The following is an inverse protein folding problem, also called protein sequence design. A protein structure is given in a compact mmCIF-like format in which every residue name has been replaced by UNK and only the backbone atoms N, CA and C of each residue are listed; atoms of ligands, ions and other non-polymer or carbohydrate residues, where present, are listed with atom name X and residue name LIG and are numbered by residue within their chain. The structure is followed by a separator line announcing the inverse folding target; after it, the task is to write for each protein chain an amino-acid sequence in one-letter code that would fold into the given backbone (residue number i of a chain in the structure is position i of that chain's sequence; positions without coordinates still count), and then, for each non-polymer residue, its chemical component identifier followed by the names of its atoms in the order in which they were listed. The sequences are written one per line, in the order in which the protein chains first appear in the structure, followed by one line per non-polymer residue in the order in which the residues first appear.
data_IF_899908417886
#
_entry.id   IF_899908417886
#
_cell.length_a   1.000
_cell.length_b   1.000
_cell.length_c   1.000
_cell.angle_alpha   90.00
_cell.angle_beta   90.00
_cell.angle_gamma   90.00
#
_symmetry.space_group_name_H-M   'P 1'
#
loop_
_entity.id
_entity.type
_entity.pdbx_description
1 polymer ?
#
# COMPACT_ATOMS: atom_id res chain seq x y z
N UNK A 1 -8.13 -2.62 -19.41
CA UNK A 1 -7.46 -2.07 -18.46
C UNK A 1 -7.89 -0.99 -18.48
N UNK A 2 -9.45 -0.73 -18.72
CA UNK A 2 -9.70 0.22 -19.60
C UNK A 2 -10.71 1.43 -19.32
N UNK A 3 -10.62 1.55 -17.50
CA UNK A 3 -11.52 2.49 -16.97
C UNK A 3 -10.25 3.07 -15.54
N UNK A 4 -9.34 3.45 -16.56
CA UNK A 4 -7.45 4.45 -15.48
C UNK A 4 -7.66 5.83 -16.35
N UNK A 5 -7.99 6.25 -15.17
CA UNK A 5 -7.41 8.09 -16.02
C UNK A 5 -5.83 8.48 -15.36
N UNK A 6 -5.26 8.77 -16.15
CA UNK A 6 -4.39 9.06 -15.39
C UNK A 6 -4.04 10.81 -15.32
N UNK A 7 -4.26 11.00 -13.85
CA UNK A 7 -4.55 12.48 -13.44
C UNK A 7 -2.56 13.41 -13.38
N UNK A 8 -1.65 12.50 -13.20
CA UNK A 8 -0.63 13.17 -13.10
C UNK A 8 0.71 12.56 -13.66
N UNK A 9 1.83 12.72 -13.84
CA UNK A 9 3.32 12.02 -14.55
C UNK A 9 3.87 13.32 -13.98
N UNK A 10 4.92 12.59 -12.97
CA UNK A 10 5.90 12.97 -12.40
C UNK A 10 7.82 12.77 -13.21
N UNK A 11 8.35 13.54 -13.83
CA UNK A 11 9.37 13.17 -14.60
C UNK A 11 10.76 14.22 -13.92
N UNK A 12 11.44 13.55 -13.34
CA UNK A 12 12.45 13.97 -12.71
C UNK A 12 13.79 13.32 -11.92
N UNK A 13 14.87 13.74 -11.70
CA UNK A 13 15.42 12.88 -11.20
C UNK A 13 15.94 12.16 -9.66
N UNK A 14 14.78 13.08 -9.06
CA UNK A 14 14.46 12.60 -7.66
C UNK A 14 12.88 11.72 -7.84
N UNK A 15 12.57 11.84 -6.48
CA UNK A 15 11.55 11.23 -6.28
C UNK A 15 10.13 12.58 -6.06
N UNK A 16 8.87 12.49 -6.61
CA UNK A 16 8.28 13.64 -6.56
C UNK A 16 7.80 14.25 -5.19
N UNK A 17 8.06 15.54 -5.38
CA UNK A 17 7.63 15.68 -4.54
C UNK A 17 5.49 15.62 -4.11
N UNK A 18 5.42 14.84 -3.33
CA UNK A 18 4.07 14.89 -3.17
C UNK A 18 2.81 16.02 -2.77
N UNK A 19 3.31 16.96 -2.42
CA UNK A 19 3.08 17.95 -2.50
C UNK A 19 2.51 18.42 -3.81
N UNK A 20 3.66 19.66 -4.55
CA UNK A 20 3.65 18.91 -5.68
C UNK A 20 2.79 18.51 -6.69
N UNK A 21 2.60 17.14 -6.44
CA UNK A 21 2.03 16.50 -7.14
C UNK A 21 1.10 16.11 -7.02
N UNK A 22 0.10 16.11 -5.75
CA UNK A 22 -1.03 15.71 -5.14
C UNK A 22 -1.90 17.39 -5.31
N UNK A 23 -1.41 18.41 -4.81
CA UNK A 23 -2.24 19.37 -4.83
C UNK A 23 -2.80 20.07 -6.34
N UNK A 24 -2.42 20.25 -7.49
CA UNK A 24 -2.82 20.50 -8.78
C UNK A 24 -4.08 19.46 -8.48
N UNK A 25 -3.82 17.84 -8.43
CA UNK A 25 -4.83 17.30 -8.73
C UNK A 25 -6.59 17.23 -7.66
N UNK A 26 -5.91 17.53 -6.31
CA UNK A 26 -7.05 17.98 -5.32
C UNK A 26 -7.36 19.42 -5.42
N UNK A 27 -7.04 20.12 -5.91
CA UNK A 27 -7.85 21.62 -6.04
C UNK A 27 -8.87 21.46 -7.46
N UNK A 28 -8.58 20.81 -8.14
CA UNK A 28 -9.22 20.21 -9.39
C UNK A 28 -10.65 19.12 -8.89
N UNK A 29 -10.07 18.46 -8.05
CA UNK A 29 -10.88 17.52 -7.64
C UNK A 29 -12.10 18.26 -6.18
N UNK A 30 -12.17 19.44 -5.89
CA UNK A 30 -12.94 19.57 -5.45
C UNK A 30 -14.26 20.63 -5.37
N UNK A 31 -14.01 21.14 -6.70
CA UNK A 31 -14.82 22.04 -6.66
C UNK A 31 -15.72 21.31 -7.96
N UNK A 32 -16.02 20.15 -8.25
CA UNK A 32 -16.59 19.07 -9.03
C UNK A 32 -17.43 17.99 -8.16
N UNK A 33 -16.29 17.54 -6.31
CA UNK A 33 -16.95 17.08 -5.75
C UNK A 33 -17.73 17.88 -4.50
N UNK A 34 -18.26 19.63 -4.96
CA UNK A 34 -18.98 20.07 -4.26
C UNK A 34 -20.11 20.49 -5.28
N UNK A 35 -19.79 20.97 -6.59
CA UNK A 35 -20.58 21.69 -7.79
C UNK A 35 -21.04 20.87 -8.52
N UNK A 36 -20.49 19.78 -8.57
CA UNK A 36 -20.68 18.75 -10.27
C UNK A 36 -20.21 19.24 -10.95
N UNK A 37 -20.24 18.49 -12.23
CA UNK A 37 -20.25 18.67 -13.97
C UNK A 37 -21.80 18.87 -14.23
N UNK A 38 -22.12 19.98 -15.06
CA UNK A 38 -23.40 19.40 -16.12
C UNK A 38 -22.77 18.82 -16.89
N UNK A 39 -23.87 17.35 -17.64
CA UNK A 39 -23.63 17.41 -18.81
C UNK A 39 -24.19 17.42 -19.63
N UNK A 40 -24.09 17.77 -20.75
CA UNK A 40 -24.28 18.59 -22.25
C UNK A 40 -25.46 17.56 -22.49
N UNK A 41 -26.84 18.83 -22.52
CA UNK A 41 -28.23 18.02 -23.45
C UNK A 41 -28.63 16.97 -22.54
N UNK A 42 -28.23 17.02 -21.00
CA UNK A 42 -29.36 16.38 -20.19
C UNK A 42 -29.13 17.40 -18.64
N UNK A 43 -29.94 17.02 -18.04
CA UNK A 43 -30.22 17.00 -16.53
C UNK A 43 -29.94 16.57 -15.36
N UNK A 44 -28.94 15.84 -15.75
CA UNK A 44 -27.80 15.38 -15.06
C UNK A 44 -26.44 15.92 -14.83
N UNK A 45 -26.50 15.52 -13.38
CA UNK A 45 -24.99 16.36 -13.09
C UNK A 45 -23.73 15.21 -12.27
N UNK A 46 -22.62 15.15 -12.35
CA UNK A 46 -21.46 14.55 -12.32
C UNK A 46 -20.96 15.00 -10.99
N UNK A 47 -20.83 14.18 -9.76
CA UNK A 47 -19.68 14.15 -8.68
C UNK A 47 -18.80 13.44 -8.87
N UNK A 48 -17.13 13.77 -8.22
CA UNK A 48 -16.64 12.88 -8.26
C UNK A 48 -16.29 12.97 -7.00
N UNK A 49 -15.99 12.18 -6.21
CA UNK A 49 -15.45 12.57 -4.86
C UNK A 49 -14.23 11.42 -4.87
N UNK A 50 -13.26 11.81 -4.03
CA UNK A 50 -11.86 10.87 -3.34
C UNK A 50 -12.68 10.18 -2.50
N UNK A 51 -11.87 9.14 -2.56
CA UNK A 51 -12.73 7.92 -1.03
C UNK A 51 -11.75 7.58 -0.43
N UNK A 52 -10.79 7.58 -1.56
CA UNK A 52 -9.31 6.97 -0.70
C UNK A 52 -8.51 7.01 -1.66
N UNK A 53 -6.90 6.95 -0.79
CA UNK A 53 -5.65 6.66 -1.67
C UNK A 53 -4.71 5.37 -0.91
N UNK A 54 -4.83 4.60 -1.96
CA UNK A 54 -3.94 3.49 -1.81
C UNK A 54 -2.52 3.58 -2.94
N UNK A 55 -1.46 3.70 -2.02
CA UNK A 55 -0.09 3.64 -1.78
C UNK A 55 0.76 2.57 -2.02
N UNK A 56 1.75 2.19 -2.02
CA UNK A 56 3.02 1.54 -1.51
C UNK A 56 3.67 1.70 -0.34
N UNK A 57 4.28 1.33 0.68
CA UNK A 57 4.87 2.20 2.05
C UNK A 57 5.75 3.30 1.99
N UNK A 58 6.73 3.72 1.08
CA UNK A 58 7.18 4.42 0.94
C UNK A 58 6.60 5.73 0.66
N UNK A 59 5.84 5.66 -0.57
CA UNK A 59 5.06 6.47 -1.24
C UNK A 59 3.42 6.91 -0.14
N UNK A 60 3.29 6.37 0.48
CA UNK A 60 1.79 6.73 1.61
C UNK A 60 3.00 7.20 2.78
N UNK A 61 3.91 7.08 3.19
CA UNK A 61 4.61 7.57 4.06
C UNK A 61 4.99 9.43 3.53
N UNK A 62 5.21 9.58 1.83
CA UNK A 62 5.60 10.67 1.65
C UNK A 62 4.30 11.58 1.35
N UNK A 63 2.95 10.89 0.65
CA UNK A 63 1.59 11.27 0.83
C UNK A 63 1.16 11.54 2.05
N UNK A 64 1.38 10.86 2.94
CA UNK A 64 0.36 11.13 4.46
C UNK A 64 1.27 12.37 5.68
N UNK A 65 2.85 12.80 4.76
CA UNK A 65 3.45 13.53 5.07
C UNK A 65 3.48 12.58 7.23
N UNK A 66 3.93 11.09 6.68
CA UNK A 66 4.60 10.55 8.08
C UNK A 66 6.26 10.16 7.69
N UNK A 67 6.51 9.50 8.87
CA UNK A 67 8.19 8.73 8.72
C UNK A 67 7.34 7.49 8.11
N UNK A 68 8.64 6.75 7.38
CA UNK A 68 8.93 5.30 6.64
C UNK A 68 8.71 4.21 7.55
N UNK A 69 8.04 3.24 6.84
CA UNK A 69 7.89 2.25 7.97
C UNK A 69 9.01 1.51 8.77
N UNK A 70 10.52 1.79 8.30
CA UNK A 70 11.40 2.11 9.31
C UNK A 70 11.77 2.81 10.38
N UNK A 71 10.87 4.08 10.35
CA UNK A 71 11.61 4.78 11.16
C UNK A 71 10.64 4.38 12.72
N UNK A 72 10.82 5.11 13.64
CA UNK A 72 10.28 5.06 15.19
C UNK A 72 9.13 6.03 14.64
N UNK A 73 8.00 5.23 14.91
CA UNK A 73 6.10 5.56 14.98
C UNK A 73 6.03 5.08 13.19
N UNK A 74 6.52 4.46 12.57
CA UNK A 74 6.40 4.36 10.91
C UNK A 74 5.55 3.49 10.72
N UNK A 75 4.75 2.77 11.64
CA UNK A 75 2.88 2.47 10.83
C UNK A 75 2.27 3.44 11.31
N UNK A 76 1.31 3.52 9.69
CA UNK A 76 0.20 4.38 9.59
C UNK A 76 -0.82 4.02 10.75
N UNK A 77 -1.08 3.23 11.13
CA UNK A 77 -2.68 2.75 11.69
C UNK A 77 -2.46 2.76 13.30
N UNK A 78 -1.06 2.11 13.93
CA UNK A 78 -0.71 2.32 15.37
C UNK A 78 0.18 2.92 15.71
N UNK A 79 0.72 3.18 17.17
CA UNK A 79 1.00 4.21 17.78
C UNK A 79 2.17 3.50 18.22
N UNK A 80 2.72 2.16 17.67
CA UNK A 80 3.73 1.96 18.14
C UNK A 80 5.06 2.29 18.11
N UNK A 81 6.05 2.08 18.38
CA UNK A 81 7.37 3.19 18.56
C UNK A 81 7.93 1.85 17.35
N UNK A 82 7.98 0.26 17.41
CA UNK A 82 8.32 -0.44 16.56
C UNK A 82 9.77 -0.98 17.46
N UNK A 83 10.65 -2.09 17.18
CA UNK A 83 11.78 -2.84 17.69
C UNK A 83 12.58 -2.65 16.48
N UNK A 84 13.72 -2.74 17.04
CA UNK A 84 14.90 -3.25 16.18
C UNK A 84 15.52 -4.58 16.48
N UNK A 85 15.36 -4.88 14.99
CA UNK A 85 15.81 -6.26 15.18
C UNK A 85 16.70 -6.36 13.82
N UNK A 86 17.81 -7.28 14.13
CA UNK A 86 18.44 -7.76 12.69
C UNK A 86 19.17 -6.39 12.15
N UNK A 87 19.34 -5.24 12.60
CA UNK A 87 19.50 -3.81 11.57
C UNK A 87 18.25 -3.27 10.98
N UNK A 88 16.63 -3.83 11.44
CA UNK A 88 16.05 -3.50 10.57
C UNK A 88 14.51 -2.87 12.10
N UNK A 89 13.98 -1.98 11.69
CA UNK A 89 12.63 -1.86 12.14
C UNK A 89 11.75 -2.42 12.35
N UNK A 90 11.02 -3.86 13.41
CA UNK A 90 9.66 -4.21 13.12
C UNK A 90 8.98 -3.53 14.19
N UNK A 91 7.65 -4.17 13.54
CA UNK A 91 6.28 -3.97 14.11
C UNK A 91 5.79 -5.36 14.45
N UNK A 92 5.91 -5.98 15.76
CA UNK A 92 5.52 -7.44 15.95
C UNK A 92 3.84 -7.33 15.93
N UNK A 93 3.62 -8.76 15.76
CA UNK A 93 1.78 -9.14 15.58
C UNK A 93 1.56 -9.30 17.17
N UNK A 94 1.27 -8.43 17.77
CA UNK A 94 0.32 -8.33 18.96
C UNK A 94 -0.74 -7.88 19.17
N UNK A 95 -1.58 -8.50 20.14
CA UNK A 95 -2.67 -8.12 19.96
C UNK A 95 -2.97 -6.50 20.50
N UNK A 96 -1.86 -6.17 21.24
CA UNK A 96 -2.22 -4.87 22.40
C UNK A 96 -1.50 -3.76 21.20
N UNK A 97 -2.04 -3.34 20.77
CA UNK A 97 -1.63 -2.31 19.75
C UNK A 97 -2.56 -0.83 20.06
N UNK A 98 -2.19 0.27 20.23
CA UNK A 98 -3.06 1.28 20.23
C UNK A 98 -3.36 2.17 19.04
N UNK A 99 -4.14 2.27 17.94
CA UNK A 99 -4.43 2.35 17.03
C UNK A 99 -4.63 4.23 17.30
N UNK A 100 -4.39 4.60 15.90
CA UNK A 100 -4.26 6.75 15.73
C UNK A 100 -5.80 6.52 15.36
N UNK A 101 -5.80 7.87 15.54
CA UNK A 101 -7.35 8.39 15.33
C UNK A 101 -6.93 9.64 14.43
N UNK A 102 -7.78 10.09 13.24
CA UNK A 102 -7.83 10.89 12.52
C UNK A 102 -7.91 12.35 13.18
N UNK A 103 -8.23 12.46 14.30
CA UNK A 103 -8.39 13.45 15.50
C UNK A 103 -6.89 13.59 16.03
N UNK A 104 -6.21 12.94 16.15
CA UNK A 104 -4.61 12.89 16.79
C UNK A 104 -3.29 13.51 15.43
N UNK A 105 -4.08 12.43 14.35
CA UNK A 105 -3.25 12.55 13.25
C UNK A 105 -3.42 14.09 13.33
N UNK A 106 -4.30 14.88 13.49
CA UNK A 106 -4.50 16.49 13.02
C UNK A 106 -4.09 17.32 14.09
N UNK A 107 -3.87 16.94 15.14
CA UNK A 107 -3.08 17.65 16.06
C UNK A 107 -1.85 16.91 16.26
N UNK A 108 -1.16 16.19 16.06
CA UNK A 108 0.31 15.66 15.84
C UNK A 108 0.83 16.34 14.63
N UNK A 109 -0.32 16.90 13.71
CA UNK A 109 0.63 17.56 12.34
C UNK A 109 1.03 18.57 12.35
N UNK A 110 -0.31 19.49 13.29
CA UNK A 110 0.12 20.94 13.86
C UNK A 110 0.87 21.18 15.20
N UNK A 111 1.25 20.48 15.36
CA UNK A 111 2.83 21.00 16.19
C UNK A 111 3.63 20.31 15.54
N UNK A 112 3.69 19.45 14.37
CA UNK A 112 5.11 18.93 14.19
C UNK A 112 5.45 20.23 12.92
N UNK A 113 4.50 20.81 12.65
CA UNK A 113 4.76 22.20 11.70
C UNK A 113 5.14 23.59 12.91
N UNK A 114 4.66 23.34 13.69
CA UNK A 114 4.90 24.49 14.61
C UNK A 114 6.43 24.31 15.29
N UNK A 115 6.47 23.06 15.95
CA UNK A 115 7.65 22.96 16.41
C UNK A 115 8.99 22.09 15.35
N UNK A 116 8.36 22.33 13.89
CA UNK A 116 9.61 21.78 13.13
C UNK A 116 10.13 20.59 13.41
N UNK A 117 9.59 19.48 14.28
CA UNK A 117 9.80 18.07 14.17
C UNK A 117 9.07 17.10 14.59
N UNK A 118 9.28 16.22 13.90
CA UNK A 118 8.25 14.75 13.72
C UNK A 118 7.61 14.30 15.32
N UNK A 119 6.03 14.39 15.11
CA UNK A 119 5.84 14.04 16.42
C UNK A 119 5.09 12.69 15.82
N UNK A 120 5.38 11.59 17.08
CA UNK A 120 4.66 10.35 17.12
C UNK A 120 4.74 9.81 15.37
N UNK A 121 5.41 10.52 14.63
CA UNK A 121 6.36 9.85 13.14
C UNK A 121 5.02 10.97 12.31
N UNK A 122 4.46 11.41 12.47
CA UNK A 122 3.75 12.68 11.70
C UNK A 122 4.97 13.51 11.37
N UNK A 123 5.04 13.88 10.40
CA UNK A 123 6.11 15.00 10.02
C UNK A 123 6.02 16.79 9.80
N UNK A 124 3.98 16.71 9.53
CA UNK A 124 3.74 17.64 9.33
C UNK A 124 2.14 17.41 8.70
N UNK A 125 1.38 18.96 8.22
CA UNK A 125 0.24 18.57 7.42
C UNK A 125 0.73 17.95 6.56
N UNK A 126 -0.58 16.84 6.09
CA UNK A 126 -0.84 15.64 4.78
C UNK A 126 -1.35 17.06 3.67
N UNK A 127 -1.22 16.62 2.36
CA UNK A 127 -1.61 17.72 1.12
C UNK A 127 -3.12 16.50 1.21
N UNK A 128 -3.19 15.62 1.62
CA UNK A 128 -4.36 14.85 1.69
C UNK A 128 -5.12 15.12 2.49
N UNK A 129 -4.68 15.62 3.80
CA UNK A 129 -5.51 15.93 5.14
C UNK A 129 -6.94 16.45 4.95
N UNK A 130 -6.91 17.10 3.90
CA UNK A 130 -8.21 18.30 3.55
C UNK A 130 -9.48 17.67 3.31
N UNK A 131 -8.73 16.49 2.48
CA UNK A 131 -9.58 15.77 1.59
C UNK A 131 -9.94 13.90 2.23
N UNK A 132 -9.24 13.74 2.98
CA UNK A 132 -9.45 12.24 3.25
C UNK A 132 -8.75 12.18 4.92
N UNK A 133 -9.78 11.31 5.53
CA UNK A 133 -9.64 11.41 6.84
C UNK A 133 -8.07 10.39 7.42
N UNK A 134 -7.20 10.31 7.69
CA UNK A 134 -5.86 9.68 8.32
C UNK A 134 -5.82 9.54 9.49
N UNK A 135 -5.69 8.11 9.76
CA UNK A 135 -5.02 7.10 8.57
C UNK A 135 -6.62 6.46 8.09
N UNK A 136 -7.53 6.82 8.55
CA UNK A 136 -9.10 5.57 8.06
C UNK A 136 -8.73 5.54 6.34
N UNK A 137 -8.79 6.59 5.72
CA UNK A 137 -9.23 6.58 3.98
C UNK A 137 -7.74 6.13 3.61
N UNK A 138 -6.73 5.70 4.08
CA UNK A 138 -5.33 5.11 3.33
C UNK A 138 -5.45 3.37 3.83
N UNK A 139 -6.47 2.74 2.64
CA UNK A 139 -6.21 1.25 2.65
C UNK A 139 -4.79 0.66 2.42
N UNK A 140 -4.25 -0.34 3.34
CA UNK A 140 -3.18 -1.36 2.97
C UNK A 140 -3.43 -1.64 1.37
N UNK A 141 -2.32 -1.57 1.14
CA UNK A 141 -1.81 -2.13 -0.61
C UNK A 141 -1.87 -3.43 -1.00
N UNK A 142 -2.62 -3.88 -0.67
CA UNK A 142 -3.01 -5.56 -1.03
C UNK A 142 -1.71 -6.36 -1.56
N UNK A 143 -1.54 -5.65 -2.78
CA UNK A 143 -0.79 -6.10 -3.97
C UNK A 143 1.03 -6.46 -3.33
N UNK A 144 1.60 -4.83 -2.70
CA UNK A 144 2.82 -5.11 -2.19
C UNK A 144 3.09 -5.37 -0.58
N UNK A 145 1.94 -5.46 -0.10
CA UNK A 145 2.11 -6.00 1.55
C UNK A 145 1.83 -7.89 1.99
N UNK A 146 0.39 -7.99 1.03
CA UNK A 146 -0.08 -9.17 1.28
C UNK A 146 0.51 -10.07 0.52
N UNK A 147 0.87 -9.89 -1.18
CA UNK A 147 0.81 -10.79 -2.63
C UNK A 147 2.32 -10.80 -2.20
N UNK A 148 3.09 -9.94 -2.47
CA UNK A 148 4.24 -9.77 -2.75
C UNK A 148 5.17 -9.42 -1.36
N UNK A 149 4.78 -9.49 -0.32
CA UNK A 149 5.43 -9.06 0.99
C UNK A 149 5.00 -10.79 1.57
N UNK A 150 4.12 -11.17 2.44
CA UNK A 150 3.54 -12.01 3.26
C UNK A 150 4.01 -13.84 2.35
N UNK A 151 3.09 -13.39 1.29
CA UNK A 151 2.83 -14.92 0.47
C UNK A 151 4.05 -14.93 0.02
N UNK A 152 4.35 -13.55 -0.47
CA UNK A 152 6.55 -14.87 -1.40
C UNK A 152 6.72 -14.95 -0.50
N UNK A 153 7.03 -14.65 0.56
CA UNK A 153 7.94 -15.23 2.36
C UNK A 153 7.47 -16.24 2.33
N UNK A 154 5.58 -16.76 2.73
CA UNK A 154 5.61 -17.93 3.11
C UNK A 154 6.22 -18.98 1.73
N UNK A 155 6.08 -18.35 0.50
CA UNK A 155 6.35 -19.70 -0.75
C UNK A 155 7.49 -19.40 -0.78
N UNK A 156 8.90 -18.63 -0.29
CA UNK A 156 10.56 -18.83 0.14
C UNK A 156 10.31 -19.82 1.30
N UNK A 157 9.93 -19.35 2.34
CA UNK A 157 9.93 -20.91 3.41
C UNK A 157 9.16 -22.29 2.80
N UNK A 158 8.30 -22.37 2.47
CA UNK A 158 7.78 -23.78 2.00
C UNK A 158 8.21 -24.57 0.63
N UNK A 159 9.09 -24.05 -0.50
CA UNK A 159 9.69 -24.05 -1.52
C UNK A 159 10.80 -23.86 -2.05
N UNK A 160 11.44 -22.52 -0.76
CA UNK A 160 12.94 -22.22 -1.09
C UNK A 160 13.96 -23.44 -0.66
N UNK A 161 15.04 -23.65 -1.91
CA UNK A 161 16.59 -24.26 -1.03
C UNK A 161 16.86 -24.51 0.29
N UNK A 162 16.64 -23.24 0.13
CA UNK A 162 17.96 -22.65 1.68
C UNK A 162 16.96 -23.62 2.78
N UNK A 163 15.52 -23.82 2.96
CA UNK A 163 14.48 -24.36 3.80
C UNK A 163 14.36 -25.57 3.49
N UNK A 164 15.15 -26.25 2.65
CA UNK A 164 14.62 -28.00 2.45
C UNK A 164 15.12 -28.69 3.87
N UNK A 165 15.39 -28.69 4.47
CA UNK A 165 15.57 -29.83 5.92
C UNK A 165 14.35 -29.18 6.77
N UNK A 166 13.65 -28.02 6.56
CA UNK A 166 13.27 -28.07 7.59
C UNK A 166 11.93 -28.49 7.83
N UNK A 167 10.81 -28.60 8.86
CA UNK A 167 9.77 -29.35 9.19
C UNK A 167 9.21 -29.20 8.03
N UNK A 168 8.62 -27.81 8.03
CA UNK A 168 7.82 -26.90 7.73
C UNK A 168 8.09 -26.71 5.78
N UNK A 169 8.78 -27.83 5.40
CA UNK A 169 9.31 -27.86 3.70
C UNK A 169 8.10 -29.16 3.26
N UNK A 170 8.08 -27.92 2.20
CA UNK A 170 6.91 -28.50 1.47
C UNK A 170 7.84 -29.28 -0.14
N UNK A 171 9.31 -28.52 -0.48
CA UNK A 171 9.94 -28.76 -1.27
C UNK A 171 10.42 -30.17 -1.81
N UNK A 172 10.08 -30.97 -0.71
CA UNK A 172 10.04 -32.53 -1.22
C UNK A 172 8.81 -33.19 -2.01
N UNK A 173 7.90 -32.26 -2.23
CA UNK A 173 6.63 -32.49 -2.70
C UNK A 173 6.02 -31.74 -4.03
N UNK A 174 7.55 -31.08 -4.38
CA UNK A 174 7.23 -29.94 -5.29
C UNK A 174 7.25 -30.62 -7.11
N UNK A 175 7.85 -31.67 -7.02
CA UNK A 175 7.39 -32.24 -8.23
C UNK A 175 5.71 -32.77 -8.50
N UNK A 176 5.41 -33.48 -7.59
CA UNK A 176 3.81 -33.40 -7.24
C UNK A 176 3.11 -32.57 -7.65
N UNK A 177 3.69 -31.39 -6.56
CA UNK A 177 2.96 -29.83 -6.87
C UNK A 177 2.80 -29.54 -8.21
N UNK A 178 3.86 -29.24 -8.68
CA UNK A 178 4.45 -28.67 -10.17
C UNK A 178 3.55 -29.50 -11.33
N UNK A 179 3.23 -30.82 -11.05
CA UNK A 179 1.92 -31.72 -11.90
C UNK A 179 0.59 -31.75 -12.15
N UNK A 180 0.26 -31.14 -10.64
CA UNK A 180 -0.80 -30.63 -10.61
C UNK A 180 -1.21 -28.95 -10.70
N UNK A 181 -0.29 -28.31 -10.56
CA UNK A 181 -0.46 -26.60 -10.96
C UNK A 181 -0.56 -26.56 -12.34
N UNK A 182 0.31 -27.30 -13.00
CA UNK A 182 0.33 -27.56 -14.69
C UNK A 182 -0.93 -28.46 -15.51
N UNK A 183 -1.54 -28.76 -14.34
CA UNK A 183 -3.10 -29.12 -14.79
C UNK A 183 -4.86 -28.28 -14.62
N UNK A 184 -4.20 -27.49 -13.87
CA UNK A 184 -5.52 -26.39 -13.59
C UNK A 184 -5.43 -25.29 -14.79
N UNK A 185 -6.67 -25.75 -15.19
CA UNK A 185 -7.19 -24.95 -16.60
C UNK A 185 -8.77 -23.97 -15.71
N UNK A 186 -7.80 -22.74 -15.27
CA UNK A 186 -8.49 -21.77 -15.00
C UNK A 186 -9.39 -21.44 -16.08
N UNK A 187 -10.56 -20.02 -15.54
CA UNK A 187 -12.04 -20.11 -16.29
C UNK A 187 -10.90 -18.65 -17.02
N UNK A 188 -11.80 -18.25 -18.01
CA UNK A 188 -11.38 -17.19 -19.39
C UNK A 188 -10.56 -15.91 -18.56
N UNK A 189 -11.68 -15.75 -17.35
CA UNK A 189 -11.53 -14.44 -16.52
C UNK A 189 -9.99 -14.68 -15.99
N UNK A 190 -9.21 -15.43 -15.75
CA UNK A 190 -7.97 -15.58 -15.30
C UNK A 190 -6.89 -15.41 -16.49
N UNK A 191 -6.34 -14.69 -17.00
CA UNK A 191 -5.81 -14.29 -17.61
C UNK A 191 -3.87 -15.03 -17.65
N UNK A 192 -3.60 -15.45 -16.35
CA UNK A 192 -2.31 -16.17 -16.61
C UNK A 192 -2.93 -17.49 -16.05
N UNK A 193 -1.95 -18.68 -16.31
CA UNK A 193 -2.17 -19.83 -16.21
C UNK A 193 -1.06 -19.88 -15.20
N UNK A 194 -0.97 -21.02 -14.01
CA UNK A 194 -0.46 -20.85 -13.07
C UNK A 194 1.00 -22.03 -13.86
N UNK A 195 2.15 -21.89 -13.51
CA UNK A 195 3.13 -21.93 -13.44
C UNK A 195 3.93 -23.04 -12.67
N UNK A 196 4.93 -23.40 -13.13
CA UNK A 196 5.97 -24.03 -12.09
C UNK A 196 6.25 -23.47 -11.12
N UNK A 197 6.43 -24.10 -9.43
CA UNK A 197 7.27 -23.19 -8.64
C UNK A 197 8.65 -22.95 -8.82
N UNK A 198 9.44 -23.67 -9.71
CA UNK A 198 10.56 -23.66 -10.41
C UNK A 198 10.86 -22.18 -10.63
N UNK A 199 9.70 -21.49 -11.40
CA UNK A 199 10.10 -20.25 -11.82
C UNK A 199 9.07 -18.52 -10.31
N UNK A 200 9.38 -19.25 -9.40
CA UNK A 200 9.00 -18.27 -8.61
C UNK A 200 9.71 -17.66 -8.35
N UNK A 201 10.60 -17.44 -8.30
CA UNK A 201 11.78 -16.20 -8.59
C UNK A 201 11.26 -14.69 -9.18
N UNK A 202 10.23 -15.39 -10.42
CA UNK A 202 9.59 -14.21 -11.46
C UNK A 202 8.11 -14.08 -11.47
N UNK A 203 7.75 -14.80 -10.54
CA UNK A 203 6.17 -14.46 -9.83
C UNK A 203 5.97 -13.28 -9.30
N UNK A 204 4.84 -12.59 -10.08
CA UNK A 204 4.25 -11.22 -10.19
C UNK A 204 3.15 -11.67 -9.13
N UNK A 205 2.73 -10.09 -8.68
CA UNK A 205 1.99 -10.28 -7.66
C UNK A 205 0.75 -11.41 -7.99
N UNK A 206 0.32 -11.00 -9.16
CA UNK A 206 -1.01 -11.76 -9.49
C UNK A 206 -1.38 -13.26 -9.39
N UNK A 207 0.17 -14.02 -9.35
CA UNK A 207 0.15 -15.40 -9.07
C UNK A 207 0.58 -15.94 -7.90
N UNK A 208 0.60 -15.02 -6.67
CA UNK A 208 0.26 -15.11 -5.53
C UNK A 208 -1.20 -14.80 -4.86
N UNK A 209 -2.18 -14.38 -6.04
CA UNK A 209 -3.38 -14.17 -5.19
C UNK A 209 -4.24 -15.61 -5.83
N UNK A 210 -3.49 -16.46 -6.73
CA UNK A 210 -4.87 -17.40 -7.55
C UNK A 210 -4.58 -18.86 -6.70
#
# INVERSE_FOLDING_TARGET
MDNLIVAALWFGPSKPDMKALLHPILENISPINIYGIAVPGSRLRIRIKLILGIFDLPARAAATSTKQFNGEYGCLYCFDKGKIHNRARIYPPNDDHTLRTSTQMKEWAKEAEKSNTPKHGVKGISPLSDFLDLPVCIPIDYMHSILEGVFKQLMKLWFGPSYHSEKFSLRKHLNTINKLLTKIKPVNEIQQLPRSLDNMAFYKASEYRA
#
